data_IF_792890949868
#
_entry.id   IF_792890949868
#
_cell.length_a   1.000
_cell.length_b   1.000
_cell.length_c   1.000
_cell.angle_alpha   90.00
_cell.angle_beta   90.00
_cell.angle_gamma   90.00
#
_symmetry.space_group_name_H-M   'P 1'
#
loop_
_entity.id
_entity.type
_entity.pdbx_description
1 polymer ?
#
# COMPACT_ATOMS: atom_id res chain seq x y z
N UNK A 1 -6.35 35.66 41.17
CA UNK A 1 -7.65 35.27 40.11
C UNK A 1 -7.48 34.37 38.75
N UNK A 2 -7.37 33.41 38.83
CA UNK A 2 -6.60 32.37 37.90
C UNK A 2 -8.07 31.82 37.11
N UNK A 3 -8.01 32.71 35.76
CA UNK A 3 -9.04 32.50 35.24
C UNK A 3 -8.57 30.75 34.22
N UNK A 4 -8.84 30.01 34.95
CA UNK A 4 -8.73 28.64 34.42
C UNK A 4 -9.49 28.05 33.07
N UNK A 5 -9.35 28.82 31.91
CA UNK A 5 -10.45 29.04 30.60
C UNK A 5 -10.43 27.54 30.68
N UNK A 6 -11.64 26.95 30.66
CA UNK A 6 -12.04 25.66 30.69
C UNK A 6 -12.65 25.53 28.96
N UNK A 7 -11.33 24.85 28.51
CA UNK A 7 -12.04 24.37 26.82
C UNK A 7 -13.19 23.94 26.49
N UNK A 8 -13.63 22.65 27.45
CA UNK A 8 -15.26 22.07 27.52
C UNK A 8 -15.80 22.74 27.17
N UNK A 9 -16.17 23.87 28.56
CA UNK A 9 -16.84 24.83 28.95
C UNK A 9 -17.32 25.84 27.77
N UNK A 10 -15.84 26.23 27.22
CA UNK A 10 -15.95 27.51 25.79
C UNK A 10 -17.09 26.49 24.89
N UNK A 11 -16.52 25.28 24.40
CA UNK A 11 -17.19 24.48 23.31
C UNK A 11 -18.77 24.14 23.78
N UNK A 12 -18.88 23.89 25.28
CA UNK A 12 -20.54 23.77 25.61
C UNK A 12 -21.49 24.78 25.68
N UNK A 13 -20.69 26.28 26.06
CA UNK A 13 -21.14 27.37 25.48
C UNK A 13 -21.36 27.86 23.88
N UNK A 14 -21.05 27.21 23.35
CA UNK A 14 -20.82 27.67 21.57
C UNK A 14 -22.34 27.62 21.22
N UNK A 15 -22.67 28.60 20.41
CA UNK A 15 -24.20 28.45 19.65
C UNK A 15 -24.02 27.30 18.70
N UNK A 16 -25.03 26.37 18.35
CA UNK A 16 -25.36 25.22 17.46
C UNK A 16 -24.59 25.07 15.98
N UNK A 17 -24.66 25.87 15.21
CA UNK A 17 -23.91 26.34 14.42
C UNK A 17 -22.03 26.04 14.50
N UNK A 18 -21.69 26.46 15.60
CA UNK A 18 -20.35 26.63 15.94
C UNK A 18 -19.67 24.91 16.42
N UNK A 19 -20.81 24.42 17.15
CA UNK A 19 -20.60 22.97 17.46
C UNK A 19 -20.48 22.13 16.39
N UNK A 20 -21.77 22.05 15.35
CA UNK A 20 -21.80 21.68 14.12
C UNK A 20 -20.58 21.22 13.48
N UNK A 21 -19.88 22.35 13.07
CA UNK A 21 -18.42 22.79 12.59
C UNK A 21 -17.77 21.86 13.31
N UNK A 22 -17.13 22.15 14.39
CA UNK A 22 -16.09 21.71 15.15
C UNK A 22 -16.09 20.21 15.13
N UNK A 23 -17.67 19.68 15.35
CA UNK A 23 -17.92 17.96 15.07
C UNK A 23 -17.42 17.46 13.82
N UNK A 24 -17.64 18.49 12.51
CA UNK A 24 -17.10 18.02 11.36
C UNK A 24 -15.85 17.10 11.47
N UNK A 25 -15.22 18.76 11.54
CA UNK A 25 -13.67 18.98 12.04
C UNK A 25 -12.76 18.00 12.58
N UNK A 26 -13.44 17.01 13.39
CA UNK A 26 -12.93 16.30 14.69
C UNK A 26 -12.90 14.68 13.68
N UNK A 27 -14.44 14.53 13.24
CA UNK A 27 -14.88 13.22 11.84
C UNK A 27 -13.65 13.46 10.76
N UNK A 28 -13.31 14.73 10.13
CA UNK A 28 -12.16 14.31 8.92
C UNK A 28 -10.98 14.24 9.44
N UNK A 29 -10.72 14.77 10.91
CA UNK A 29 -8.98 14.61 11.27
C UNK A 29 -9.19 12.82 11.93
N UNK A 30 -10.52 12.40 12.37
CA UNK A 30 -9.78 11.01 12.78
C UNK A 30 -10.36 10.47 11.09
N UNK A 31 -10.91 10.29 10.40
CA UNK A 31 -11.08 9.98 8.88
C UNK A 31 -9.40 9.83 8.33
N UNK A 32 -9.27 11.63 7.93
CA UNK A 32 -7.97 11.19 7.78
C UNK A 32 -6.46 10.37 8.29
N UNK A 33 -6.58 10.49 10.02
CA UNK A 33 -5.68 9.39 10.37
C UNK A 33 -6.44 8.04 10.13
N UNK A 34 -7.31 7.54 10.08
CA UNK A 34 -7.52 6.54 9.39
C UNK A 34 -7.07 6.15 7.77
N UNK A 35 -7.34 6.84 7.06
CA UNK A 35 -6.62 6.64 5.97
C UNK A 35 -5.44 6.34 5.69
N UNK A 36 -4.80 7.31 6.53
CA UNK A 36 -2.67 7.24 6.66
C UNK A 36 -2.46 6.07 6.99
N UNK A 37 -3.61 5.11 8.26
CA UNK A 37 -3.07 4.00 9.19
C UNK A 37 -3.25 2.97 7.83
N UNK A 38 -4.18 2.97 7.07
CA UNK A 38 -4.69 2.30 6.07
C UNK A 38 -3.75 2.01 5.16
N UNK A 39 -3.04 3.17 4.23
CA UNK A 39 -2.35 3.24 2.98
C UNK A 39 -1.05 2.39 3.60
N UNK A 40 -0.62 2.78 4.89
CA UNK A 40 0.47 2.88 5.54
C UNK A 40 0.87 0.87 5.80
N UNK A 41 -0.63 0.26 6.00
CA UNK A 41 -0.66 -0.83 6.43
C UNK A 41 0.01 -1.80 4.91
N UNK A 42 -1.38 -0.66 4.22
CA UNK A 42 -0.99 -2.00 2.43
C UNK A 42 0.32 -1.94 1.83
N UNK A 43 1.39 -0.33 2.17
CA UNK A 43 2.29 -0.10 1.42
C UNK A 43 4.02 -0.58 2.71
N UNK A 44 3.46 -1.36 3.51
CA UNK A 44 4.28 -2.21 4.95
C UNK A 44 3.70 -3.60 4.24
N UNK A 45 2.58 -3.84 3.79
CA UNK A 45 2.75 -5.38 3.13
C UNK A 45 3.10 -5.49 2.01
N UNK A 46 3.21 -4.74 1.05
CA UNK A 46 3.88 -4.55 -0.39
C UNK A 46 5.24 -4.62 -0.18
N UNK A 47 6.28 -4.01 0.33
CA UNK A 47 7.13 -4.35 0.78
C UNK A 47 7.59 -5.24 1.27
N UNK A 48 6.80 -6.02 2.33
CA UNK A 48 7.02 -7.21 2.78
C UNK A 48 7.09 -8.36 1.88
N UNK A 49 6.43 -8.18 1.10
CA UNK A 49 5.79 -9.21 -0.33
C UNK A 49 7.12 -9.03 -1.27
N UNK A 50 7.82 -7.54 -1.76
CA UNK A 50 8.48 -7.73 -2.81
C UNK A 50 9.94 -7.90 -1.86
N UNK A 51 10.68 -7.64 -0.75
CA UNK A 51 11.77 -7.83 0.31
C UNK A 51 11.39 -9.60 0.08
N UNK A 52 10.89 -10.62 0.21
CA UNK A 52 10.58 -11.84 -0.11
C UNK A 52 10.88 -12.49 -1.41
N UNK A 53 10.18 -11.45 -2.41
CA UNK A 53 10.74 -12.16 -3.65
C UNK A 53 12.24 -11.69 -3.92
N UNK A 54 12.81 -10.15 -3.61
CA UNK A 54 13.97 -10.06 -3.93
C UNK A 54 15.12 -11.10 -3.24
N UNK A 55 14.65 -11.58 -1.99
CA UNK A 55 15.76 -12.61 -1.04
C UNK A 55 15.50 -14.06 -2.50
N UNK A 56 14.73 -14.01 -2.81
CA UNK A 56 14.68 -15.65 -4.12
C UNK A 56 15.21 -15.05 -4.91
N UNK A 57 14.92 -13.86 -5.49
CA UNK A 57 15.59 -13.10 -7.07
C UNK A 57 17.42 -13.44 -7.19
N UNK A 58 17.72 -12.99 -5.95
CA UNK A 58 19.37 -12.70 -5.55
C UNK A 58 20.11 -14.43 -4.79
N UNK A 59 19.08 -14.82 -4.21
CA UNK A 59 19.69 -16.35 -3.84
C UNK A 59 20.03 -17.55 -4.58
N UNK A 60 20.03 -16.88 -6.16
CA UNK A 60 20.52 -17.96 -7.21
C UNK A 60 19.85 -18.94 -8.03
N UNK A 61 18.25 -19.08 -7.37
CA UNK A 61 17.10 -19.56 -8.01
C UNK A 61 17.34 -19.50 -9.33
N UNK A 62 17.29 -20.57 -10.52
CA UNK A 62 16.81 -20.34 -11.71
C UNK A 62 15.88 -19.49 -11.87
N UNK A 63 15.86 -18.10 -12.60
CA UNK A 63 15.04 -17.28 -13.05
C UNK A 63 13.50 -18.31 -13.69
N UNK A 64 14.18 -19.07 -14.68
CA UNK A 64 12.95 -19.62 -15.14
C UNK A 64 12.21 -20.24 -14.34
N UNK A 65 12.75 -20.77 -13.32
CA UNK A 65 12.11 -21.96 -12.33
C UNK A 65 11.20 -20.75 -11.94
N UNK A 66 11.45 -19.70 -11.30
CA UNK A 66 10.62 -18.68 -10.20
C UNK A 66 9.56 -17.83 -11.44
N UNK A 67 10.05 -17.84 -12.64
CA UNK A 67 8.48 -17.52 -13.67
C UNK A 67 7.73 -18.34 -13.48
N UNK A 68 8.16 -20.03 -14.05
CA UNK A 68 7.39 -20.90 -13.91
C UNK A 68 6.18 -20.89 -12.63
N UNK A 69 7.11 -20.92 -11.79
CA UNK A 69 5.95 -20.77 -10.20
C UNK A 69 5.02 -19.60 -10.11
N UNK A 70 5.16 -18.27 -10.83
CA UNK A 70 4.31 -17.80 -10.71
C UNK A 70 3.12 -16.99 -11.24
N UNK A 71 3.82 -17.92 -12.56
CA UNK A 71 2.95 -18.56 -13.75
C UNK A 71 1.94 -19.39 -13.20
N UNK A 72 2.19 -20.64 -12.30
CA UNK A 72 1.39 -21.68 -12.27
C UNK A 72 0.39 -21.06 -11.15
N UNK A 73 0.49 -19.68 -10.31
CA UNK A 73 -0.32 -19.18 -9.18
C UNK A 73 -0.53 -17.82 -9.74
N UNK A 74 -1.59 -18.01 -10.90
CA UNK A 74 -1.94 -16.92 -11.37
C UNK A 74 -3.03 -16.44 -10.79
N UNK A 75 -2.91 -15.07 -10.45
CA UNK A 75 -3.72 -14.62 -9.39
C UNK A 75 -3.39 -14.59 -7.64
N UNK A 76 -2.28 -15.13 -7.50
CA UNK A 76 -1.56 -14.55 -6.09
C UNK A 76 -0.26 -13.76 -6.49
N UNK A 77 0.16 -13.57 -7.51
CA UNK A 77 1.52 -12.84 -7.48
C UNK A 77 0.89 -11.22 -7.59
N UNK A 78 1.41 -10.62 -6.41
CA UNK A 78 0.91 -9.10 -6.14
C UNK A 78 2.17 -8.08 -6.14
N UNK A 79 2.13 -6.71 -6.74
CA UNK A 79 3.64 -5.83 -6.40
C UNK A 79 4.60 -6.49 -7.54
N UNK A 80 5.74 -6.50 -6.86
CA UNK A 80 7.03 -6.43 -7.71
C UNK A 80 7.12 -8.20 -8.48
N UNK A 81 6.38 -9.17 -7.97
CA UNK A 81 6.05 -10.58 -9.15
C UNK A 81 5.14 -10.06 -10.02
N UNK A 82 4.49 -9.40 -9.98
CA UNK A 82 3.86 -9.57 -11.24
C UNK A 82 4.46 -8.42 -12.18
N UNK A 83 5.19 -7.62 -11.98
CA UNK A 83 6.16 -7.05 -12.94
C UNK A 83 7.29 -7.22 -13.31
N UNK A 84 7.49 -8.70 -12.62
CA UNK A 84 8.57 -9.91 -12.97
C UNK A 84 8.00 -10.73 -14.17
N UNK A 85 7.01 -11.17 -13.64
CA UNK A 85 6.43 -12.04 -14.42
C UNK A 85 6.32 -11.68 -16.11
N UNK A 86 5.55 -10.44 -15.76
CA UNK A 86 5.09 -9.42 -17.25
C UNK A 86 6.61 -8.74 -17.73
N UNK A 87 7.74 -8.53 -17.57
CA UNK A 87 8.97 -8.24 -17.64
C UNK A 87 9.32 -9.94 -18.15
N UNK A 88 9.43 -10.76 -17.46
CA UNK A 88 9.81 -11.89 -18.03
C UNK A 88 9.41 -12.94 -19.21
N UNK A 89 8.01 -12.58 -19.01
CA UNK A 89 7.06 -12.95 -20.10
C UNK A 89 7.84 -12.29 -21.69
N UNK A 90 7.70 -10.93 -21.64
CA UNK A 90 7.82 -10.30 -23.07
C UNK A 90 9.67 -10.74 -23.25
N UNK A 91 10.52 -10.96 -22.32
CA UNK A 91 11.70 -11.32 -22.54
C UNK A 91 12.03 -12.43 -23.71
N UNK A 92 11.29 -13.60 -23.05
CA UNK A 92 11.55 -14.80 -23.47
C UNK A 92 10.57 -14.70 -24.90
N UNK A 93 9.33 -13.42 -25.25
CA UNK A 93 8.86 -13.49 -26.72
C UNK A 93 9.71 -12.68 -27.38
N UNK A 94 10.72 -12.37 -27.17
CA UNK A 94 11.50 -11.16 -27.75
C UNK A 94 12.63 -11.98 -28.19
N UNK A 95 13.27 -13.03 -27.38
CA UNK A 95 14.28 -14.20 -27.33
C UNK A 95 13.56 -14.93 -28.82
N UNK A 96 12.18 -15.82 -28.73
CA UNK A 96 11.91 -16.34 -29.58
C UNK A 96 11.85 -15.70 -31.31
N UNK A 97 11.50 -14.32 -31.07
CA UNK A 97 11.50 -13.93 -32.47
C UNK A 97 12.82 -13.18 -32.92
N UNK A 98 13.70 -13.28 -32.17
CA UNK A 98 15.04 -13.57 -32.76
C UNK A 98 15.82 -14.73 -32.89
N UNK A 99 15.05 -15.73 -32.70
CA UNK A 99 15.63 -16.80 -33.24
C UNK A 99 14.73 -17.81 -34.53
N UNK A 100 13.87 -16.71 -34.54
CA UNK A 100 13.36 -17.04 -36.10
C UNK A 100 13.68 -16.47 -37.37
N UNK A 101 14.80 -15.38 -37.43
CA UNK A 101 15.53 -14.47 -38.23
C UNK A 101 16.79 -15.28 -38.52
#
# INVERSE_FOLDING_TARGET
>A
MNQDFNFIELVMNASLPVKGVMLLLVMAVVASWWIIFAKWMSLKQASISAKKFEETFWSGVDLHRLYEKLSKEKGKSSGMEQIFEAGFREFLRTRKMSQSD
#
